data_IF_720230781013
#
_entry.id   IF_720230781013
#
_cell.length_a   1.000
_cell.length_b   1.000
_cell.length_c   1.000
_cell.angle_alpha   90.00
_cell.angle_beta   90.00
_cell.angle_gamma   90.00
#
_symmetry.space_group_name_H-M   'P 1'
#
loop_
_entity.id
_entity.type
_entity.pdbx_description
1 polymer ?
#
# COMPACT_ATOMS: atom_id res chain seq x y z
N UNK A 1 -8.72 9.10 11.16
CA UNK A 1 -9.40 8.86 9.51
C UNK A 1 -8.14 8.01 9.47
N UNK A 2 -7.39 6.93 8.77
CA UNK A 2 -6.66 6.19 8.94
C UNK A 2 -6.72 6.00 6.81
N UNK A 3 -5.79 6.78 6.01
CA UNK A 3 -5.28 6.73 5.01
C UNK A 3 -4.36 5.64 4.57
N UNK A 4 -4.02 4.89 3.92
CA UNK A 4 -3.15 3.75 3.09
C UNK A 4 -2.99 4.12 2.06
N UNK A 5 -2.02 4.12 0.72
CA UNK A 5 -1.66 3.98 -0.06
C UNK A 5 -0.62 2.96 -0.43
N UNK A 6 -1.15 2.28 -1.75
CA UNK A 6 -0.83 0.63 -1.80
C UNK A 6 -0.51 0.78 -3.57
N UNK A 7 1.04 0.77 -3.51
CA UNK A 7 1.94 0.77 -4.62
C UNK A 7 2.09 -0.90 -5.10
N UNK A 8 1.51 -1.49 -6.28
CA UNK A 8 1.89 -2.26 -7.24
C UNK A 8 2.28 -2.53 -8.48
N UNK A 9 2.28 -3.55 -9.27
CA UNK A 9 1.74 -3.70 -10.51
C UNK A 9 1.18 -4.06 -10.93
N UNK A 10 0.33 -4.31 -12.09
CA UNK A 10 -0.41 -5.09 -12.86
C UNK A 10 -0.38 -6.05 -12.56
N UNK A 11 -1.49 -6.46 -11.79
CA UNK A 11 -1.19 -8.49 -11.31
C UNK A 11 -0.88 -9.05 -9.79
N UNK A 12 -0.13 -7.77 -9.35
CA UNK A 12 0.44 -8.22 -8.62
C UNK A 12 -0.74 -7.58 -7.03
N UNK A 13 -1.56 -7.51 -7.32
CA UNK A 13 -2.93 -7.70 -6.35
C UNK A 13 -3.03 -6.58 -5.64
N UNK A 14 -2.49 -5.63 -5.74
CA UNK A 14 -2.65 -4.34 -4.81
C UNK A 14 -4.19 -3.91 -4.69
N UNK A 15 -4.99 -4.00 -5.91
CA UNK A 15 -6.83 -3.55 -5.34
C UNK A 15 -6.77 -4.67 -4.40
N UNK A 16 -7.04 -5.96 -4.33
CA UNK A 16 -7.40 -6.86 -3.64
C UNK A 16 -6.78 -6.33 -2.01
N UNK A 17 -5.28 -6.00 -2.12
CA UNK A 17 -4.86 -6.16 -0.97
C UNK A 17 -5.64 -4.89 -0.40
N UNK A 18 -6.11 -3.54 -1.18
CA UNK A 18 -6.34 -2.77 -0.19
C UNK A 18 -7.92 -2.94 0.00
N UNK A 19 -8.72 -4.12 -0.46
CA UNK A 19 -9.98 -4.20 -0.22
C UNK A 19 -10.30 -5.41 0.97
N UNK A 20 -8.85 -6.41 1.57
CA UNK A 20 -8.69 -7.61 2.25
C UNK A 20 -8.27 -6.63 3.81
N UNK A 21 -8.09 -5.31 3.41
CA UNK A 21 -7.31 -4.76 4.65
C UNK A 21 -9.01 -3.48 4.85
N UNK A 22 -9.63 -2.85 3.78
CA UNK A 22 -10.95 -2.60 4.53
C UNK A 22 -12.16 -3.44 4.94
N UNK A 23 -12.34 -4.78 4.50
CA UNK A 23 -13.03 -5.96 5.01
C UNK A 23 -12.18 -6.31 6.31
N UNK A 24 -11.06 -6.16 6.80
CA UNK A 24 -11.28 -6.38 7.95
C UNK A 24 -11.09 -5.24 8.77
N UNK A 25 -10.81 -3.90 8.48
CA UNK A 25 -11.67 -3.16 9.40
C UNK A 25 -12.60 -2.42 9.81
N UNK A 26 -13.85 -3.18 8.08
CA UNK A 26 -14.89 -3.20 8.22
C UNK A 26 -15.96 -4.50 9.53
N UNK A 27 -15.29 -5.29 9.67
CA UNK A 27 -15.60 -6.42 10.36
C UNK A 27 -15.47 -6.09 11.92
N UNK A 28 -14.53 -4.81 12.26
CA UNK A 28 -13.90 -4.44 13.48
C UNK A 28 -15.02 -3.63 13.44
N UNK A 29 -15.84 -2.87 12.95
CA UNK A 29 -17.24 -2.18 13.11
C UNK A 29 -16.78 -0.99 12.54
N UNK A 30 -15.36 -0.86 11.95
CA UNK A 30 -15.20 1.06 11.14
C UNK A 30 -16.16 1.25 9.86
N UNK A 31 -15.90 2.42 9.36
CA UNK A 31 -16.47 3.06 8.20
C UNK A 31 -15.14 2.82 7.42
N UNK A 32 -15.36 2.46 5.94
CA UNK A 32 -14.07 1.75 5.37
C UNK A 32 -14.55 2.55 3.77
N UNK A 33 -13.76 3.12 2.73
CA UNK A 33 -13.35 2.56 2.08
C UNK A 33 -12.06 1.95 1.04
N UNK A 34 -12.38 1.43 -0.25
CA UNK A 34 -11.32 0.96 -0.90
C UNK A 34 -11.42 0.76 -2.39
N UNK A 35 -10.54 1.28 -3.29
CA UNK A 35 -10.76 1.95 -4.80
C UNK A 35 -9.46 2.23 -5.22
N UNK A 36 -9.16 1.63 -6.26
CA UNK A 36 -8.15 1.71 -7.04
C UNK A 36 -8.19 3.05 -7.99
N UNK A 37 -6.41 3.37 -8.01
CA UNK A 37 -6.64 4.95 -9.36
C UNK A 37 -5.17 3.96 -10.08
N UNK A 38 -5.91 3.66 -11.70
CA UNK A 38 -5.35 3.24 -13.04
C UNK A 38 -6.12 3.71 -14.00
N UNK A 39 -5.31 3.49 -15.17
CA UNK A 39 -6.11 3.79 -16.45
C UNK A 39 -6.25 2.65 -17.03
N UNK A 40 -5.73 2.73 -18.55
CA UNK A 40 -5.92 2.03 -19.24
C UNK A 40 -4.91 1.06 -19.14
N UNK A 41 -4.07 0.84 -18.11
CA UNK A 41 -2.83 0.49 -17.52
C UNK A 41 -2.41 -1.38 -17.86
N UNK A 42 -1.49 -1.59 -18.69
CA UNK A 42 -0.86 -3.04 -19.52
C UNK A 42 -0.59 -4.09 -17.59
N UNK A 43 -0.61 -5.34 -18.09
CA UNK A 43 -0.16 -5.88 -16.76
C UNK A 43 1.32 -5.39 -16.62
N UNK A 44 2.01 -5.47 -15.71
CA UNK A 44 3.08 -5.20 -15.18
C UNK A 44 3.44 -3.90 -14.70
N UNK A 45 2.21 -2.52 -15.61
CA UNK A 45 2.65 -1.35 -14.89
C UNK A 45 2.39 -0.47 -13.88
N UNK A 46 2.99 0.60 -13.25
CA UNK A 46 2.85 0.38 -11.55
C UNK A 46 1.34 1.17 -11.71
N UNK A 47 0.68 0.42 -10.59
CA UNK A 47 -0.97 0.44 -10.43
C UNK A 47 -0.54 1.25 -8.56
N UNK A 48 -1.80 1.39 -8.62
CA UNK A 48 -2.10 2.65 -7.23
C UNK A 48 -3.56 2.02 -6.61
N UNK A 49 -3.78 1.79 -5.79
CA UNK A 49 -4.80 1.52 -4.67
C UNK A 49 -4.60 1.83 -3.09
N UNK A 50 -5.97 2.58 -2.99
CA UNK A 50 -6.68 3.09 -1.89
C UNK A 50 -7.32 2.46 -1.02
N UNK A 51 -6.98 2.74 0.63
CA UNK A 51 -7.67 2.05 1.42
C UNK A 51 -8.35 3.24 2.82
N UNK A 52 -9.04 3.81 3.29
CA UNK A 52 -9.93 4.50 4.02
C UNK A 52 -10.74 3.84 5.13
N UNK A 53 -9.82 4.11 6.72
CA UNK A 53 -10.40 3.43 7.80
C UNK A 53 -10.86 4.13 8.56
N UNK A 54 -11.90 4.91 9.13
CA UNK A 54 -12.39 5.61 9.96
C UNK A 54 -13.48 5.50 10.98
N UNK A 55 -13.70 5.99 12.78
CA UNK A 55 -14.74 5.56 13.08
C UNK A 55 -15.64 6.40 13.13
N UNK A 56 -16.08 7.38 12.03
CA UNK A 56 -16.79 7.75 11.39
C UNK A 56 -17.43 7.77 10.05
N UNK A 57 -18.38 8.05 9.51
CA UNK A 57 -19.02 7.92 8.15
C UNK A 57 -17.53 8.82 6.98
N UNK A 58 -17.28 8.23 6.12
CA UNK A 58 -16.24 8.71 5.11
C UNK A 58 -17.00 9.59 4.24
N UNK A 59 -16.92 10.74 4.38
CA UNK A 59 -17.85 11.88 2.79
C UNK A 59 -16.76 12.44 1.71
N UNK A 60 -15.52 11.82 1.98
CA UNK A 60 -14.42 12.31 0.96
C UNK A 60 -14.34 11.45 -0.33
N UNK A 61 -14.73 11.70 -1.59
CA UNK A 61 -14.42 10.70 -2.18
C UNK A 61 -13.70 11.70 -3.56
N UNK A 62 -11.99 11.71 -3.27
CA UNK A 62 -10.74 11.90 -4.27
C UNK A 62 -10.27 10.79 -3.68
N UNK A 63 -8.74 10.71 -4.51
CA UNK A 63 -7.97 10.08 -4.59
C UNK A 63 -7.22 10.19 -2.77
N UNK A 64 -6.26 9.52 -2.42
CA UNK A 64 -5.56 9.73 -0.88
C UNK A 64 -3.91 10.35 -1.65
N UNK A 65 -4.27 11.85 -1.69
CA UNK A 65 -2.93 12.84 -1.98
C UNK A 65 -1.89 12.56 -0.79
N UNK A 66 -2.67 12.90 0.47
CA UNK A 66 -1.53 12.72 1.84
C UNK A 66 -1.93 11.10 2.80
N UNK A 67 -1.10 9.95 2.20
CA UNK A 67 -1.09 9.03 2.80
C UNK A 67 -0.65 8.90 3.81
N UNK A 68 -1.09 8.23 5.60
CA UNK A 68 -0.30 7.95 6.67
C UNK A 68 0.30 7.20 6.39
N UNK A 69 0.32 6.00 5.51
CA UNK A 69 0.69 4.98 5.34
C UNK A 69 1.21 4.11 4.12
N UNK A 70 2.26 3.69 3.63
CA UNK A 70 2.42 3.11 2.38
C UNK A 70 2.32 1.66 2.45
N UNK A 71 2.07 1.08 2.02
CA UNK A 71 3.09 -0.25 1.10
C UNK A 71 3.47 -0.67 -0.17
N UNK A 72 4.14 -1.16 -0.18
CA UNK A 72 4.86 -1.42 -1.88
C UNK A 72 4.86 -2.87 -2.07
N UNK A 73 4.15 -3.09 -3.51
CA UNK A 73 3.88 -4.65 -3.19
C UNK A 73 5.15 -5.23 -3.90
N UNK A 74 6.30 -4.35 -4.80
CA UNK A 74 7.27 -4.37 -5.43
C UNK A 74 8.13 -3.17 -5.12
N UNK A 75 9.48 -3.61 -4.77
CA UNK A 75 10.24 -2.78 -4.78
C UNK A 75 10.83 -1.99 -5.59
N UNK A 76 10.89 -2.72 -6.45
CA UNK A 76 11.60 -2.19 -8.01
C UNK A 76 10.50 -0.50 -8.62
N UNK A 77 9.36 0.06 -8.04
CA UNK A 77 8.36 0.85 -8.21
C UNK A 77 9.16 2.10 -7.13
N UNK A 78 9.76 2.01 -6.47
CA UNK A 78 10.88 3.00 -5.48
C UNK A 78 11.78 3.98 -6.29
N UNK A 79 12.47 3.25 -7.28
CA UNK A 79 13.20 3.60 -8.54
C UNK A 79 12.09 4.28 -9.41
N UNK A 80 10.85 3.58 -9.70
CA UNK A 80 10.37 3.81 -11.16
C UNK A 80 9.43 4.97 -10.66
N UNK A 81 8.79 5.61 -9.53
CA UNK A 81 7.83 6.43 -9.70
C UNK A 81 7.75 7.17 -8.04
N UNK A 82 7.52 8.23 -7.32
CA UNK A 82 7.52 8.79 -6.29
C UNK A 82 6.93 8.28 -5.27
N UNK A 83 7.17 7.02 -4.71
CA UNK A 83 6.13 6.37 -3.65
C UNK A 83 5.74 7.25 -2.36
N UNK A 84 6.70 8.00 -2.37
CA UNK A 84 6.33 8.62 -0.68
C UNK A 84 5.83 9.82 -0.71
N UNK A 85 5.26 10.65 -2.20
CA UNK A 85 5.14 11.99 -2.65
C UNK A 85 3.49 12.32 -1.53
N UNK A 86 3.41 13.13 -0.66
CA UNK A 86 2.65 13.66 0.36
C UNK A 86 2.49 12.09 1.72
N UNK A 87 3.28 11.57 1.72
CA UNK A 87 3.38 10.70 2.60
C UNK A 87 4.15 11.79 4.32
N UNK A 88 2.65 11.36 5.41
CA UNK A 88 2.58 12.38 6.56
C UNK A 88 3.81 12.06 7.07
N UNK A 89 4.59 12.53 7.81
CA UNK A 89 5.19 12.65 8.97
C UNK A 89 5.26 11.50 9.76
N UNK A 90 6.29 10.96 10.49
CA UNK A 90 6.29 9.19 10.95
C UNK A 90 4.84 8.14 10.21
N UNK A 91 4.90 8.33 9.07
CA UNK A 91 4.08 7.18 8.19
C UNK A 91 4.81 5.80 8.29
N UNK A 92 4.61 5.11 8.00
CA UNK A 92 5.13 4.16 7.16
C UNK A 92 4.98 3.32 6.44
N UNK A 93 6.26 2.95 5.93
CA UNK A 93 6.62 2.28 4.70
C UNK A 93 6.40 0.49 5.35
N UNK A 94 5.95 0.37 4.60
CA UNK A 94 5.91 -1.56 4.14
C UNK A 94 6.23 -1.64 3.07
N UNK A 95 7.41 -2.79 2.68
CA UNK A 95 8.21 -2.72 1.70
C UNK A 95 7.79 -4.49 1.46
N UNK A 96 7.58 -5.26 0.49
CA UNK A 96 7.47 -6.15 -0.06
C UNK A 96 9.19 -6.89 -0.51
N UNK A 97 10.54 -7.18 0.17
CA UNK A 97 11.55 -7.78 0.20
C UNK A 97 11.97 -8.56 1.11
N UNK A 98 13.09 -8.85 0.71
CA UNK A 98 14.09 -9.95 1.56
C UNK A 98 15.49 -9.01 2.17
N UNK A 99 15.04 -8.11 1.78
CA UNK A 99 16.53 -6.80 2.05
C UNK A 99 16.06 -6.36 3.25
N UNK A 100 17.00 -5.52 4.58
CA UNK A 100 16.84 -4.95 5.56
C UNK A 100 16.13 -3.57 5.30
N UNK A 101 15.46 -2.99 6.23
CA UNK A 101 14.80 -1.56 6.00
C UNK A 101 16.02 -0.24 5.56
N UNK A 102 17.12 -0.91 5.65
CA UNK A 102 18.48 0.29 6.18
C UNK A 102 19.07 0.39 4.64
N UNK A 103 18.30 -0.72 3.76
CA UNK A 103 19.10 -0.77 2.69
C UNK A 103 18.59 -0.06 1.54
N UNK A 104 16.96 0.47 2.06
CA UNK A 104 16.71 1.39 1.35
C UNK A 104 16.42 2.64 1.56
N UNK A 105 17.08 3.42 0.68
CA UNK A 105 17.29 5.29 1.80
C UNK A 105 16.29 6.40 2.21
N UNK A 106 14.54 5.46 1.93
CA UNK A 106 14.20 5.71 2.37
C UNK A 106 14.16 6.46 4.10
N UNK A 107 14.38 4.84 4.13
CA UNK A 107 14.88 4.86 6.17
C UNK A 107 15.23 5.96 6.66
N UNK A 108 15.94 6.85 5.79
CA UNK A 108 16.27 8.04 6.67
C UNK A 108 15.31 9.27 7.01
N UNK A 109 14.55 9.02 6.20
CA UNK A 109 13.42 10.19 6.41
C UNK A 109 12.31 9.28 7.68
N UNK A 110 11.76 8.57 7.24
CA UNK A 110 10.33 7.65 7.22
C UNK A 110 10.72 6.13 8.19
N UNK A 111 9.81 6.03 8.42
CA UNK A 111 9.72 4.00 9.14
C UNK A 111 9.55 3.28 8.28
N UNK A 112 10.77 2.90 8.01
CA UNK A 112 10.48 1.45 6.82
C UNK A 112 10.46 0.18 7.77
N UNK A 113 9.71 -0.82 7.20
CA UNK A 113 9.72 -2.04 7.74
C UNK A 113 9.44 -2.94 6.50
N UNK A 114 9.81 -4.15 5.89
CA UNK A 114 10.48 -5.05 5.07
C UNK A 114 9.55 -6.31 5.76
N UNK A 115 9.37 -7.26 4.33
CA UNK A 115 8.80 -8.26 4.94
C UNK A 115 8.88 -9.07 3.66
N UNK A 116 9.64 -10.34 3.82
CA UNK A 116 9.70 -11.34 2.29
C UNK A 116 8.29 -11.99 2.43
N UNK A 117 7.11 -11.29 1.89
CA UNK A 117 5.96 -11.80 1.27
C UNK A 117 5.83 -12.63 0.50
N UNK A 118 6.68 -12.49 -0.59
CA UNK A 118 6.87 -13.89 -1.71
C UNK A 118 7.26 -14.85 -1.33
N UNK A 119 8.47 -14.84 -0.51
CA UNK A 119 8.63 -16.29 0.27
C UNK A 119 8.31 -17.28 1.21
N UNK A 120 7.43 -15.94 1.84
CA UNK A 120 6.04 -16.74 2.89
C UNK A 120 5.08 -17.32 2.12
N UNK A 121 4.50 -16.39 1.30
CA UNK A 121 3.27 -16.90 -0.18
C UNK A 121 3.61 -18.31 -0.49
N UNK A 122 4.90 -18.81 -1.51
CA UNK A 122 5.36 -19.63 -2.02
C UNK A 122 5.21 -20.67 -0.72
N UNK A 123 6.08 -20.74 0.17
CA UNK A 123 6.24 -21.61 1.55
C UNK A 123 4.95 -22.08 1.44
N UNK A 124 3.62 -21.26 1.96
CA UNK A 124 2.15 -21.99 1.90
C UNK A 124 0.96 -22.52 0.97
N UNK A 125 2.02 -22.12 -0.22
CA UNK A 125 1.06 -22.50 -1.55
C UNK A 125 -0.25 -21.38 -1.53
N UNK A 126 -0.15 -19.90 -1.44
CA UNK A 126 -0.65 -18.77 -1.35
C UNK A 126 -0.43 -17.89 -2.70
N UNK A 127 -1.52 -18.27 -4.11
CA UNK A 127 -1.38 -17.58 -5.49
C UNK A 127 -1.08 -19.18 -6.47
#
# INVERSE_FOLDING_TARGET
>A
MIEVRIHGRGGQGAVVASQVLAVAAFREGKYVQAFPAFGVERRGAPVVAFARISDKPIRVRSQIYNPDHIIVLDPTLIQAVDVTAGLKENGWIIINSDRRPEEFDLHRKFRVATVDANSIAVKHHLG
#
